data_IF_748269691785
#
_entry.id   IF_748269691785
#
_cell.length_a   1.000
_cell.length_b   1.000
_cell.length_c   1.000
_cell.angle_alpha   90.00
_cell.angle_beta   90.00
_cell.angle_gamma   90.00
#
_symmetry.space_group_name_H-M   'P 1'
#
loop_
_entity.id
_entity.type
_entity.pdbx_description
1 polymer ?
#
# COMPACT_ATOMS: atom_id res chain seq x y z
N UNK A 1 28.80 29.57 -12.06
CA UNK A 1 28.49 28.57 -13.14
C UNK A 1 30.02 28.72 -13.85
N UNK A 2 30.37 27.16 -14.01
CA UNK A 2 31.74 27.19 -15.00
C UNK A 2 31.39 26.47 -16.43
N UNK A 3 31.17 26.70 -17.49
CA UNK A 3 31.46 26.08 -18.23
C UNK A 3 30.31 26.33 -19.38
N UNK A 4 29.63 25.55 -19.90
CA UNK A 4 28.31 25.46 -20.79
C UNK A 4 26.74 25.57 -20.12
N UNK A 5 26.53 25.49 -18.96
CA UNK A 5 25.57 25.49 -18.57
C UNK A 5 25.02 27.11 -18.71
N UNK A 6 23.82 26.72 -19.47
CA UNK A 6 22.64 27.65 -19.98
C UNK A 6 21.20 27.09 -19.27
N UNK A 7 20.80 28.48 -19.06
CA UNK A 7 18.87 28.44 -18.51
C UNK A 7 18.85 28.72 -17.38
N UNK A 8 19.72 28.79 -16.16
CA UNK A 8 19.53 27.82 -15.18
C UNK A 8 18.98 29.87 -14.37
N UNK A 9 18.39 29.38 -13.52
CA UNK A 9 17.54 30.34 -12.43
C UNK A 9 18.08 30.07 -10.90
N UNK A 10 18.91 30.69 -10.41
CA UNK A 10 19.54 30.72 -9.12
C UNK A 10 19.09 31.71 -7.85
N UNK A 11 18.78 31.74 -6.87
CA UNK A 11 18.41 32.82 -5.88
C UNK A 11 18.64 31.88 -4.51
N UNK A 12 19.64 32.40 -3.72
CA UNK A 12 20.19 31.99 -2.32
C UNK A 12 21.63 31.45 -2.43
N UNK A 13 21.93 31.50 -1.00
CA UNK A 13 23.66 31.15 -0.96
C UNK A 13 23.81 29.45 -1.16
N UNK A 14 24.75 29.28 -1.78
CA UNK A 14 25.39 28.31 -2.38
C UNK A 14 24.40 27.37 -3.31
N UNK A 15 23.50 28.05 -4.31
CA UNK A 15 22.53 27.67 -4.87
C UNK A 15 23.16 27.30 -6.48
N UNK A 16 23.31 25.81 -6.88
CA UNK A 16 23.61 25.96 -8.40
C UNK A 16 25.14 25.73 -8.31
N UNK A 17 25.88 25.98 -7.30
CA UNK A 17 27.52 26.32 -6.75
C UNK A 17 28.16 25.02 -7.74
N UNK A 18 28.35 23.69 -7.42
CA UNK A 18 29.16 22.94 -8.44
C UNK A 18 28.75 22.91 -9.74
N UNK A 19 27.31 23.69 -10.25
CA UNK A 19 27.45 23.25 -11.78
C UNK A 19 28.31 23.31 -13.15
N UNK A 20 28.39 22.44 -13.38
CA UNK A 20 29.23 22.65 -14.80
C UNK A 20 28.75 22.76 -16.27
N UNK A 21 27.99 21.80 -16.74
CA UNK A 21 27.18 21.58 -18.01
C UNK A 21 25.65 21.75 -17.49
N UNK A 22 24.99 21.22 -16.70
CA UNK A 22 23.50 21.62 -16.32
C UNK A 22 22.90 22.64 -16.71
N UNK A 23 21.86 22.38 -17.62
CA UNK A 23 21.10 23.56 -17.74
C UNK A 23 19.46 23.27 -17.65
N UNK A 24 18.70 24.20 -17.71
CA UNK A 24 17.46 24.95 -17.62
C UNK A 24 16.60 24.26 -16.06
N UNK A 25 17.83 24.63 -15.32
CA UNK A 25 17.71 24.44 -14.08
C UNK A 25 17.24 25.73 -13.14
N UNK A 26 16.29 25.43 -12.53
CA UNK A 26 15.24 26.44 -11.61
C UNK A 26 15.70 25.66 -9.99
N UNK A 27 16.51 27.34 -9.09
CA UNK A 27 17.25 26.74 -7.78
C UNK A 27 17.03 27.87 -7.08
N UNK A 28 15.81 28.06 -6.21
CA UNK A 28 15.74 29.21 -5.45
C UNK A 28 15.43 28.20 -3.54
N UNK A 29 16.57 28.99 -2.78
CA UNK A 29 16.82 28.68 -1.76
C UNK A 29 18.50 28.38 -1.44
N UNK A 30 18.69 28.01 -0.15
CA UNK A 30 20.36 27.62 0.63
C UNK A 30 20.28 26.72 -0.08
N UNK A 31 21.65 26.40 -0.46
CA UNK A 31 22.23 25.06 -0.94
C UNK A 31 21.19 24.20 -2.28
N UNK A 32 19.98 25.28 -2.60
CA UNK A 32 19.23 24.14 -3.89
C UNK A 32 20.08 23.67 -4.34
N UNK A 33 20.05 22.33 -4.99
CA UNK A 33 20.43 21.98 -6.27
C UNK A 33 22.57 22.44 -5.88
N UNK A 34 22.75 22.27 -4.52
CA UNK A 34 24.31 22.59 -4.29
C UNK A 34 25.06 22.34 -4.91
N UNK A 35 25.05 20.59 -4.95
CA UNK A 35 26.06 19.84 -5.28
C UNK A 35 26.01 19.68 -6.86
N UNK A 36 24.80 19.89 -7.85
CA UNK A 36 24.57 19.42 -9.23
C UNK A 36 25.86 20.18 -10.34
N UNK A 37 26.13 18.94 -10.85
CA UNK A 37 27.40 19.09 -11.98
C UNK A 37 26.74 18.99 -13.42
N UNK A 38 26.11 18.39 -13.79
CA UNK A 38 25.60 17.81 -15.49
C UNK A 38 24.11 17.64 -15.40
N UNK A 39 23.58 17.40 -14.02
CA UNK A 39 22.15 17.56 -13.99
C UNK A 39 21.06 18.57 -14.58
N UNK A 40 20.07 18.19 -15.51
CA UNK A 40 19.41 19.46 -16.40
C UNK A 40 18.04 19.33 -15.66
N UNK A 41 17.34 20.57 -16.32
CA UNK A 41 15.72 20.24 -16.01
C UNK A 41 15.25 19.93 -14.77
N UNK A 42 15.66 20.56 -13.57
CA UNK A 42 15.83 20.41 -12.66
C UNK A 42 14.82 21.49 -12.17
N UNK A 43 14.15 21.47 -10.98
CA UNK A 43 13.22 22.33 -10.22
C UNK A 43 13.14 22.36 -8.90
N UNK A 44 14.34 22.70 -8.32
CA UNK A 44 14.19 22.88 -6.39
C UNK A 44 14.04 23.92 -5.77
N UNK A 45 12.88 23.92 -4.90
CA UNK A 45 12.44 25.51 -4.61
C UNK A 45 12.55 24.89 -2.89
N UNK A 46 13.79 25.56 -1.73
CA UNK A 46 13.70 25.10 -0.72
C UNK A 46 14.90 25.07 -0.31
N UNK A 47 14.88 25.58 1.17
CA UNK A 47 16.70 25.06 1.90
C UNK A 47 16.57 23.55 1.56
N UNK A 48 17.95 23.24 1.11
CA UNK A 48 18.79 21.85 0.80
C UNK A 48 17.71 20.86 0.03
N UNK A 49 17.21 21.46 -0.93
CA UNK A 49 16.05 20.74 -1.85
C UNK A 49 16.97 20.23 -2.72
N UNK A 50 17.29 19.34 -2.95
CA UNK A 50 17.94 18.40 -4.06
C UNK A 50 19.43 18.77 -4.28
N UNK A 51 19.89 19.17 -2.70
CA UNK A 51 20.93 19.28 -2.56
C UNK A 51 22.33 18.63 -2.64
N UNK A 52 22.45 17.25 -2.77
CA UNK A 52 23.27 16.39 -3.43
C UNK A 52 23.07 16.13 -4.47
N UNK A 53 22.06 16.44 -5.35
CA UNK A 53 22.07 16.10 -6.49
C UNK A 53 23.36 16.49 -7.31
N UNK A 54 23.65 15.00 -8.27
CA UNK A 54 25.18 15.70 -8.85
C UNK A 54 24.71 15.53 -10.30
N UNK A 55 24.05 14.28 -10.88
CA UNK A 55 23.79 13.78 -12.35
C UNK A 55 22.28 14.08 -12.78
N UNK A 56 21.73 14.17 -11.57
CA UNK A 56 20.23 13.36 -12.33
C UNK A 56 19.37 14.61 -12.83
N UNK A 57 18.33 14.09 -13.32
CA UNK A 57 17.54 15.48 -14.25
C UNK A 57 16.05 14.46 -14.02
N UNK A 58 14.96 16.31 -14.78
CA UNK A 58 13.51 16.21 -14.99
C UNK A 58 13.44 16.21 -13.28
N UNK A 59 13.47 16.71 -12.16
CA UNK A 59 13.47 16.30 -10.82
C UNK A 59 13.20 17.37 -10.14
N UNK A 60 11.60 17.62 -9.43
CA UNK A 60 10.84 18.67 -9.23
C UNK A 60 11.05 18.41 -7.42
N UNK A 61 11.18 19.23 -6.82
CA UNK A 61 11.72 19.38 -5.28
C UNK A 61 11.26 20.94 -5.02
N UNK A 62 10.47 20.63 -4.25
CA UNK A 62 9.78 21.87 -3.40
C UNK A 62 9.01 21.57 -1.95
N UNK A 63 10.00 22.10 -1.04
CA UNK A 63 9.81 21.92 0.31
C UNK A 63 11.28 21.93 1.49
N UNK A 64 11.27 22.38 2.20
CA UNK A 64 12.64 22.03 3.03
C UNK A 64 13.06 20.62 2.86
N UNK A 65 14.34 19.98 2.67
CA UNK A 65 15.35 19.23 2.48
C UNK A 65 14.52 18.35 1.25
N UNK A 66 13.35 18.90 0.35
CA UNK A 66 13.00 17.69 -0.32
C UNK A 66 13.82 16.82 -1.34
N UNK A 67 13.94 15.91 -1.24
CA UNK A 67 14.87 14.85 -2.59
C UNK A 67 16.23 15.60 -1.81
N UNK A 68 16.62 15.59 -0.57
CA UNK A 68 18.18 16.28 -0.13
C UNK A 68 18.83 15.33 -0.26
N UNK A 69 18.76 13.71 -0.32
CA UNK A 69 19.72 12.76 -0.41
C UNK A 69 19.91 12.22 -2.14
N UNK A 70 19.43 12.72 -2.68
CA UNK A 70 18.89 12.12 -4.49
C UNK A 70 20.47 12.53 -5.05
N UNK A 71 20.87 11.84 -5.74
CA UNK A 71 22.11 11.51 -6.11
C UNK A 71 22.10 11.47 -8.09
N UNK A 72 21.72 10.46 -8.56
CA UNK A 72 21.33 10.14 -10.05
C UNK A 72 19.69 9.63 -9.80
N UNK A 73 18.91 9.68 -9.32
CA UNK A 73 17.48 9.33 -9.04
C UNK A 73 16.81 10.33 -10.27
N UNK A 74 16.79 10.23 -11.33
CA UNK A 74 15.44 10.87 -12.53
C UNK A 74 14.10 11.25 -12.38
N UNK A 75 13.02 11.98 -12.84
CA UNK A 75 12.02 12.05 -13.41
C UNK A 75 11.33 11.54 -12.01
N UNK A 76 11.38 12.44 -10.65
CA UNK A 76 10.76 12.30 -9.42
C UNK A 76 10.01 13.86 -9.26
N UNK A 77 9.25 13.74 -8.62
CA UNK A 77 8.25 14.46 -7.70
C UNK A 77 8.19 14.43 -6.50
N UNK A 78 8.37 15.78 -5.89
CA UNK A 78 8.92 15.57 -4.15
C UNK A 78 8.14 16.80 -3.80
N UNK A 79 6.61 16.88 -2.94
CA UNK A 79 6.52 18.54 -2.61
C UNK A 79 6.36 18.23 -1.70
N UNK A 80 6.99 18.61 -0.48
CA UNK A 80 6.57 18.99 1.09
C UNK A 80 7.73 18.92 1.73
N UNK A 81 8.11 18.93 2.80
CA UNK A 81 9.03 19.20 3.69
C UNK A 81 9.73 17.59 3.87
N UNK A 82 11.25 17.08 3.73
CA UNK A 82 11.69 15.99 4.43
C UNK A 82 10.76 14.73 3.20
N UNK A 83 10.64 15.34 2.35
CA UNK A 83 9.63 13.86 1.53
C UNK A 83 10.73 13.46 0.15
N UNK A 84 11.17 12.14 0.38
CA UNK A 84 11.84 11.68 -0.14
C UNK A 84 12.77 11.79 0.09
N UNK A 85 13.68 11.63 1.46
CA UNK A 85 14.62 12.58 1.69
C UNK A 85 15.50 11.63 1.87
N UNK A 86 15.31 10.47 1.71
CA UNK A 86 16.77 9.10 1.69
C UNK A 86 16.78 8.61 0.11
N UNK A 87 16.29 9.07 -0.72
CA UNK A 87 16.01 8.28 -2.15
C UNK A 87 17.68 8.96 -2.42
N UNK A 88 18.32 8.09 -2.88
CA UNK A 88 19.71 8.19 -3.20
C UNK A 88 19.95 7.79 -4.92
N UNK A 89 19.02 6.94 -5.25
CA UNK A 89 19.01 6.71 -6.82
C UNK A 89 18.00 6.14 -7.49
N UNK A 90 16.31 6.55 -6.47
CA UNK A 90 15.33 5.84 -7.11
C UNK A 90 14.81 6.58 -8.24
N UNK A 91 14.27 6.22 -8.78
CA UNK A 91 13.23 7.56 -9.92
C UNK A 91 11.69 7.15 -10.43
N UNK A 92 11.40 8.09 -10.95
CA UNK A 92 9.79 7.86 -11.15
C UNK A 92 9.11 8.05 -10.27
N UNK A 93 9.52 8.35 -9.01
CA UNK A 93 8.84 8.48 -7.64
C UNK A 93 7.62 9.63 -7.60
N UNK A 94 6.40 9.88 -7.51
CA UNK A 94 5.68 10.73 -7.05
C UNK A 94 5.54 10.68 -5.39
N UNK A 95 5.81 12.00 -5.13
CA UNK A 95 5.71 11.77 -3.73
C UNK A 95 4.93 13.55 -3.21
N UNK A 96 4.09 13.90 -2.73
CA UNK A 96 3.48 15.01 -1.72
C UNK A 96 2.91 14.85 -0.44
N UNK A 97 3.34 15.47 0.28
CA UNK A 97 3.38 15.42 1.60
C UNK A 97 4.48 15.43 2.25
N UNK A 98 4.04 16.10 3.88
CA UNK A 98 5.67 15.88 4.34
C UNK A 98 5.94 14.77 4.62
N UNK A 99 7.21 14.33 4.81
CA UNK A 99 7.62 12.80 5.05
C UNK A 99 7.01 11.64 4.05
N UNK A 100 6.83 11.76 3.13
CA UNK A 100 6.10 10.81 1.98
C UNK A 100 7.10 10.89 1.31
N UNK A 101 6.87 8.86 1.08
CA UNK A 101 8.49 8.15 0.79
C UNK A 101 9.65 9.06 1.37
N UNK A 102 9.75 8.96 2.39
CA UNK A 102 11.31 9.72 3.44
C UNK A 102 12.15 8.78 3.39
N UNK A 103 11.27 7.35 3.24
CA UNK A 103 13.05 6.12 2.99
C UNK A 103 13.24 5.50 1.98
N UNK A 104 12.39 5.83 1.00
CA UNK A 104 12.71 4.88 0.03
C UNK A 104 13.74 5.06 -0.99
N UNK A 105 14.56 4.26 -1.14
CA UNK A 105 15.49 4.28 -2.50
C UNK A 105 14.82 3.63 -3.62
N UNK A 106 13.54 3.08 -3.88
CA UNK A 106 12.88 2.76 -5.17
C UNK A 106 12.48 3.35 -6.12
N UNK A 107 12.01 2.74 -7.15
CA UNK A 107 11.33 3.64 -8.34
C UNK A 107 9.83 3.01 -8.07
N UNK A 108 9.36 4.38 -9.40
CA UNK A 108 8.02 3.75 -9.62
C UNK A 108 7.20 4.00 -8.50
N UNK A 109 7.38 4.68 -7.24
CA UNK A 109 6.15 4.75 -6.25
C UNK A 109 5.65 5.69 -5.79
N UNK A 110 4.39 5.99 -6.12
CA UNK A 110 3.35 7.29 -5.61
C UNK A 110 2.80 7.36 -4.31
N UNK A 111 2.77 8.20 -3.63
CA UNK A 111 2.46 8.54 -2.44
C UNK A 111 1.94 9.99 -2.12
N UNK A 112 0.96 10.06 -1.68
CA UNK A 112 -0.03 11.43 -1.56
C UNK A 112 -0.75 11.67 0.00
N UNK A 113 0.11 12.11 1.00
CA UNK A 113 -0.76 12.65 2.30
C UNK A 113 0.77 12.82 2.93
N UNK A 114 0.53 13.15 4.08
CA UNK A 114 1.35 12.90 5.08
C UNK A 114 2.05 11.68 5.79
N UNK A 115 3.18 11.83 5.75
CA UNK A 115 3.88 10.12 5.77
C UNK A 115 3.27 9.04 5.09
N UNK A 116 2.71 8.92 3.89
CA UNK A 116 1.95 8.22 3.01
C UNK A 116 3.51 7.81 2.24
N UNK A 117 3.69 5.83 2.61
CA UNK A 117 4.29 5.14 1.90
C UNK A 117 5.84 5.49 2.56
N UNK A 118 5.80 5.84 3.56
CA UNK A 118 6.77 6.44 4.91
C UNK A 118 7.76 5.19 4.95
N UNK A 119 7.48 4.60 5.46
CA UNK A 119 8.36 2.94 5.20
C UNK A 119 8.88 2.29 4.05
N UNK A 120 8.55 2.94 3.29
CA UNK A 120 8.80 2.02 2.04
C UNK A 120 10.37 2.30 1.74
N UNK A 121 11.21 0.50 1.38
CA UNK A 121 12.69 1.17 1.38
C UNK A 121 12.99 0.82 0.07
N UNK A 122 12.10 -0.22 -0.37
CA UNK A 122 12.96 -1.06 -1.83
C UNK A 122 11.18 -1.42 -2.32
N UNK A 123 11.01 -1.02 -1.60
CA UNK A 123 9.27 -1.94 -2.64
C UNK A 123 9.00 -1.03 -3.87
N UNK A 124 8.69 -1.38 -5.09
CA UNK A 124 8.34 -0.33 -6.25
C UNK A 124 6.89 -1.18 -6.97
N UNK A 125 6.81 0.18 -7.55
CA UNK A 125 5.51 0.08 -8.21
C UNK A 125 3.94 -0.16 -7.18
N UNK A 126 4.24 1.15 -6.06
CA UNK A 126 3.17 0.81 -4.83
C UNK A 126 2.66 2.50 -4.68
N UNK A 127 1.10 2.25 -4.32
CA UNK A 127 0.45 3.57 -4.43
C UNK A 127 0.13 3.54 -3.35
N UNK A 128 0.36 4.91 -2.62
CA UNK A 128 -0.12 5.01 -1.02
C UNK A 128 -1.04 6.68 -1.21
N UNK A 129 -2.37 6.58 -0.69
CA UNK A 129 -2.91 7.66 -0.53
C UNK A 129 -3.60 7.73 0.81
N UNK A 130 -3.62 8.65 1.21
CA UNK A 130 -3.92 9.20 2.88
C UNK A 130 -2.89 9.35 3.58
N UNK A 131 -3.04 10.25 4.54
CA UNK A 131 -2.20 10.04 5.98
C UNK A 131 -1.67 9.24 6.63
N UNK A 132 -0.60 8.47 6.63
CA UNK A 132 0.13 7.59 7.19
C UNK A 132 -0.49 5.99 6.34
N UNK A 133 -0.81 6.07 4.97
CA UNK A 133 -1.35 5.24 4.05
C UNK A 133 0.71 4.30 3.68
N UNK A 134 0.19 2.75 3.88
CA UNK A 134 0.93 2.00 4.08
C UNK A 134 2.48 1.89 5.07
N UNK A 135 2.01 2.59 6.09
CA UNK A 135 2.17 2.10 7.38
C UNK A 135 1.82 1.08 8.66
N UNK A 136 2.60 0.75 9.64
CA UNK A 136 2.04 -0.05 10.14
C UNK A 136 0.29 0.21 11.10
N UNK A 137 -0.55 -0.48 11.11
CA UNK A 137 -1.83 -0.24 11.34
C UNK A 137 -2.70 0.08 9.87
N UNK A 138 -1.88 0.88 8.82
CA UNK A 138 -2.94 1.00 7.59
C UNK A 138 -3.67 -0.63 7.36
N UNK A 139 -4.23 -0.59 6.66
CA UNK A 139 -5.67 -1.52 6.36
C UNK A 139 -4.91 -2.86 5.15
N UNK A 140 -3.58 -2.23 4.43
CA UNK A 140 -2.50 -2.95 3.71
C UNK A 140 -1.40 -3.60 4.83
N UNK A 141 -1.12 -2.73 5.84
CA UNK A 141 0.10 -3.11 6.78
C UNK A 141 0.84 -2.77 6.33
N UNK A 142 2.08 -2.88 6.88
CA UNK A 142 3.46 -2.09 6.68
C UNK A 142 4.02 -2.06 4.81
N UNK A 143 4.01 -1.28 4.05
CA UNK A 143 4.52 -1.42 2.89
C UNK A 143 6.23 -1.14 2.99
N UNK A 144 6.87 -1.80 2.87
CA UNK A 144 8.47 -1.42 3.51
C UNK A 144 9.06 -1.97 2.23
N UNK A 145 9.31 -3.53 1.59
CA UNK A 145 9.92 -4.13 0.76
C UNK A 145 8.72 -4.66 -0.49
N UNK A 146 7.60 -4.69 -0.44
CA UNK A 146 6.38 -4.66 -1.29
C UNK A 146 6.79 -4.02 -2.22
N UNK A 147 5.60 -4.90 -3.36
CA UNK A 147 6.19 -4.40 -4.38
C UNK A 147 4.77 -4.26 -5.35
N UNK A 148 4.05 -3.14 -5.86
CA UNK A 148 2.97 -3.72 -7.02
C UNK A 148 1.77 -3.97 -5.77
N UNK A 149 1.96 -3.17 -4.70
CA UNK A 149 1.01 -2.85 -3.63
C UNK A 149 -0.04 -0.99 -3.53
N UNK A 150 -1.34 -1.19 -3.19
CA UNK A 150 -2.22 -0.33 -3.11
C UNK A 150 -2.32 -0.51 -1.78
N UNK A 151 -2.17 1.13 -1.19
CA UNK A 151 -2.90 1.51 0.26
C UNK A 151 -3.54 2.53 0.51
N UNK A 152 -4.90 2.81 0.75
CA UNK A 152 -5.62 3.80 1.04
C UNK A 152 -6.04 4.06 2.24
N UNK A 153 -5.93 4.76 2.72
CA UNK A 153 -5.78 5.71 4.54
C UNK A 153 -5.07 4.99 5.00
N UNK A 154 -5.27 5.48 6.83
CA UNK A 154 -5.13 4.80 7.48
C UNK A 154 -6.10 4.00 8.24
N UNK A 155 -5.50 3.98 9.55
CA UNK A 155 -6.62 2.51 11.07
C UNK A 155 -7.26 4.00 11.34
N UNK A 156 -7.88 5.35 10.46
CA UNK A 156 -8.77 5.98 11.03
C UNK A 156 -10.13 5.78 9.94
N UNK A 157 -9.87 5.70 9.17
CA UNK A 157 -10.77 6.01 8.12
C UNK A 157 -11.84 5.31 8.25
N UNK A 158 -12.78 5.56 8.15
CA UNK A 158 -14.21 5.06 8.89
C UNK A 158 -15.28 4.54 8.00
N UNK A 159 -15.22 5.04 6.17
CA UNK A 159 -16.18 4.59 5.78
C UNK A 159 -15.27 4.91 4.28
N UNK A 160 -15.40 4.04 2.89
CA UNK A 160 -15.31 4.62 1.88
C UNK A 160 -16.48 4.43 1.11
N UNK A 161 -16.57 5.32 0.39
CA UNK A 161 -17.88 5.64 -0.47
C UNK A 161 -17.66 5.57 -1.52
N UNK A 162 -18.24 4.90 -2.55
CA UNK A 162 -17.77 4.47 -4.18
C UNK A 162 -19.14 4.78 -4.78
N UNK A 163 -19.15 5.56 -6.11
CA UNK A 163 -20.70 5.41 -6.46
C UNK A 163 -21.20 4.31 -7.37
N UNK A 164 -20.11 3.42 -7.91
CA UNK A 164 -19.85 2.43 -8.39
C UNK A 164 -19.37 0.98 -8.06
N UNK A 165 -19.79 -0.31 -7.89
CA UNK A 165 -18.73 -1.18 -7.50
C UNK A 165 -17.52 -1.24 -8.61
N UNK A 166 -16.39 -2.18 -7.46
CA UNK A 166 -15.23 -2.28 -8.23
C UNK A 166 -15.34 -3.44 -9.44
N UNK A 167 -14.67 -3.09 -10.94
CA UNK A 167 -14.73 -3.93 -11.41
C UNK A 167 -13.31 -5.00 -11.71
N UNK A 168 -13.40 -6.46 -11.46
CA UNK A 168 -12.06 -7.43 -11.08
C UNK A 168 -12.31 -7.73 -12.76
N UNK A 169 -11.28 -7.54 -12.94
CA UNK A 169 -10.68 -8.57 -14.09
C UNK A 169 -11.29 -10.13 -14.42
N UNK A 170 -11.81 -10.25 -15.03
CA UNK A 170 -12.25 -11.73 -14.61
C UNK A 170 -12.29 -12.68 -16.44
N UNK A 171 -11.38 -11.97 -17.04
CA UNK A 171 -11.58 -12.78 -18.53
C UNK A 171 -10.54 -14.47 -18.31
N UNK A 172 -11.48 -15.25 -19.35
CA UNK A 172 -11.09 -16.57 -19.34
C UNK A 172 -9.54 -16.44 -20.29
N UNK A 173 -9.21 -15.87 -20.78
CA UNK A 173 -8.17 -15.81 -21.68
C UNK A 173 -6.84 -15.67 -20.69
N UNK A 174 -7.21 -14.73 -19.60
CA UNK A 174 -6.27 -14.66 -18.91
C UNK A 174 -5.92 -15.46 -17.25
N UNK A 175 -6.78 -16.33 -17.70
CA UNK A 175 -6.77 -17.72 -16.26
C UNK A 175 -6.14 -19.21 -17.22
N UNK A 176 -5.69 -19.93 -16.34
CA UNK A 176 -5.39 -21.43 -17.29
C UNK A 176 -5.41 -21.99 -15.83
N UNK A 177 -5.42 -23.53 -15.79
CA UNK A 177 -5.52 -24.59 -15.05
C UNK A 177 -6.95 -24.52 -13.72
N UNK A 178 -8.05 -25.08 -14.62
CA UNK A 178 -9.42 -25.03 -14.45
C UNK A 178 -9.61 -25.51 -13.58
N UNK A 179 -9.89 -25.57 -12.63
CA UNK A 179 -10.41 -27.09 -12.00
C UNK A 179 -11.90 -26.71 -10.82
N UNK A 180 -12.83 -27.40 -10.90
CA UNK A 180 -13.81 -27.56 -10.11
C UNK A 180 -13.77 -26.97 -8.23
N UNK A 181 -14.23 -25.86 -7.99
CA UNK A 181 -14.14 -25.77 -6.61
C UNK A 181 -14.80 -26.62 -5.61
N UNK A 182 -13.77 -26.90 -4.96
CA UNK A 182 -14.03 -27.84 -3.97
C UNK A 182 -14.78 -27.55 -2.64
N UNK A 183 -14.32 -26.08 -2.33
CA UNK A 183 -15.21 -25.40 -1.07
C UNK A 183 -16.88 -25.35 -1.23
N UNK A 184 -17.64 -25.47 -0.99
CA UNK A 184 -19.10 -25.65 -0.67
C UNK A 184 -19.57 -25.57 0.28
N UNK A 185 -20.94 -26.40 0.47
CA UNK A 185 -21.98 -26.80 1.69
C UNK A 185 -21.23 -26.81 3.01
N UNK A 186 -20.99 -28.16 2.51
CA UNK A 186 -19.45 -28.15 4.09
C UNK A 186 -18.79 -27.35 4.93
N UNK A 187 -18.24 -26.80 3.93
CA UNK A 187 -17.45 -25.54 4.18
C UNK A 187 -18.31 -24.24 4.42
N UNK A 188 -19.44 -23.87 4.09
CA UNK A 188 -20.13 -22.69 4.45
C UNK A 188 -20.83 -22.96 5.71
N UNK A 189 -21.06 -24.36 6.19
CA UNK A 189 -21.83 -24.48 7.37
C UNK A 189 -21.01 -24.49 8.63
N UNK A 190 -19.97 -24.91 8.17
CA UNK A 190 -18.34 -25.08 9.55
C UNK A 190 -18.28 -22.80 9.36
N UNK A 191 -18.80 -22.26 8.76
CA UNK A 191 -18.48 -20.57 9.48
C UNK A 191 -19.36 -20.10 10.30
N UNK A 192 -18.61 -19.14 10.89
CA UNK A 192 -19.35 -18.81 12.18
C UNK A 192 -19.23 -17.21 11.91
N UNK A 193 -20.48 -16.82 11.85
CA UNK A 193 -20.79 -15.60 11.41
C UNK A 193 -21.03 -14.80 12.55
N UNK A 194 -20.31 -13.89 13.05
CA UNK A 194 -20.41 -12.87 14.17
C UNK A 194 -20.65 -11.26 14.06
N UNK A 195 -21.10 -10.72 15.34
CA UNK A 195 -21.42 -9.40 15.48
C UNK A 195 -20.08 -9.27 16.26
N UNK A 196 -19.81 -8.44 16.34
CA UNK A 196 -18.41 -7.59 17.04
C UNK A 196 -18.42 -5.81 16.66
N UNK A 197 -17.47 -5.50 17.85
CA UNK A 197 -16.89 -3.31 17.42
C UNK A 197 -15.35 -3.93 17.50
N UNK A 198 -15.14 -2.97 16.35
CA UNK A 198 -13.90 -2.40 16.68
C UNK A 198 -12.74 -2.41 17.95
N UNK A 199 -12.16 -2.49 17.63
CA UNK A 199 -11.05 -2.34 19.01
C UNK A 199 -9.54 -2.72 18.26
N UNK A 200 -9.04 -1.67 17.38
CA UNK A 200 -7.60 -1.49 16.65
C UNK A 200 -6.81 -1.92 17.20
N UNK A 201 -5.78 -3.23 17.59
CA UNK A 201 -4.24 -2.91 18.13
C UNK A 201 -3.76 -1.87 17.44
N UNK A 202 -3.42 -1.16 16.19
CA UNK A 202 -3.05 0.25 15.62
C UNK A 202 -3.44 1.22 16.66
N UNK A 203 -4.65 1.52 17.64
CA UNK A 203 -4.03 2.46 18.21
C UNK A 203 -4.17 2.42 19.71
N UNK A 204 -2.79 1.51 20.21
CA UNK A 204 -2.33 1.49 20.85
C UNK A 204 -0.94 1.35 20.99
N UNK A 205 -0.03 1.71 21.95
CA UNK A 205 1.29 2.32 22.00
C UNK A 205 2.02 3.00 21.19
N UNK A 206 3.15 3.49 21.20
CA UNK A 206 3.39 4.98 20.28
C UNK A 206 4.51 4.66 19.20
N UNK A 207 3.48 4.36 17.66
CA UNK A 207 3.93 4.22 16.40
C UNK A 207 5.14 4.97 15.61
N UNK A 208 5.73 5.83 17.00
CA UNK A 208 7.01 6.55 16.67
C UNK A 208 7.82 6.20 17.10
N UNK A 209 7.79 4.83 18.11
CA UNK A 209 8.91 4.30 18.63
C UNK A 209 9.43 3.16 17.49
N UNK A 210 10.95 3.81 17.53
CA UNK A 210 11.72 2.43 16.39
C UNK A 210 11.37 0.93 16.74
N UNK A 211 10.81 0.69 18.22
CA UNK A 211 10.49 -0.47 18.45
C UNK A 211 9.22 -0.85 18.37
N UNK A 212 8.14 -0.33 17.96
CA UNK A 212 6.98 -0.37 18.17
C UNK A 212 6.56 -1.66 17.44
N UNK A 213 5.86 -2.62 17.87
CA UNK A 213 5.40 -4.05 17.30
C UNK A 213 3.67 -3.57 17.45
N UNK A 214 3.08 -3.65 16.62
CA UNK A 214 1.63 -4.25 15.85
C UNK A 214 1.17 -5.22 16.96
N UNK A 215 2.39 -6.65 16.64
CA UNK A 215 1.50 -7.30 17.03
C UNK A 215 1.56 -7.81 18.67
N UNK A 216 2.70 -6.74 19.32
CA UNK A 216 2.41 -7.19 20.84
C UNK A 216 1.55 -5.96 21.31
N UNK A 217 1.05 -5.45 20.73
CA UNK A 217 -0.33 -4.48 20.70
C UNK A 217 -1.79 -5.39 21.90
N UNK A 218 -2.06 -5.01 22.86
CA UNK A 218 -3.69 -5.71 23.22
C UNK A 218 -4.54 -4.73 23.29
N UNK A 219 -5.56 -4.62 22.38
CA UNK A 219 -7.13 -3.92 22.81
C UNK A 219 -7.31 -4.19 24.30
N UNK A 220 -7.57 -2.66 25.12
CA UNK A 220 -7.90 -3.18 26.41
C UNK A 220 -9.55 -2.25 27.07
N UNK A 221 -9.86 -2.01 25.36
CA UNK A 221 -11.21 -1.41 25.24
C UNK A 221 -11.35 0.22 25.25
N UNK A 222 -10.45 0.61 25.80
CA UNK A 222 -10.31 1.75 25.52
C UNK A 222 -10.31 2.68 24.48
N UNK A 223 -10.21 2.59 23.30
CA UNK A 223 -10.41 2.85 22.09
C UNK A 223 -11.48 1.72 21.02
N UNK A 224 -11.96 1.16 21.49
CA UNK A 224 -13.47 0.45 21.72
C UNK A 224 -14.24 0.83 20.94
N UNK A 225 -14.36 0.95 19.36
CA UNK A 225 -15.78 1.68 18.87
C UNK A 225 -17.32 1.30 19.70
N UNK A 226 -18.31 2.56 19.16
CA UNK A 226 -19.83 1.50 19.95
C UNK A 226 -20.20 1.51 18.28
N UNK A 227 -19.78 1.42 17.49
CA UNK A 227 -20.43 1.06 16.29
C UNK A 227 -20.40 -0.97 16.24
N UNK A 228 -22.01 -1.35 16.07
CA UNK A 228 -22.08 -2.57 16.00
C UNK A 228 -21.81 -3.12 14.38
N UNK A 229 -20.89 -3.97 14.02
CA UNK A 229 -20.00 -4.56 12.75
C UNK A 229 -20.61 -6.26 12.87
N UNK A 230 -20.63 -6.82 11.38
CA UNK A 230 -20.93 -7.98 11.01
C UNK A 230 -19.86 -8.87 10.30
N UNK A 231 -19.50 -10.04 10.53
CA UNK A 231 -18.16 -10.65 9.84
C UNK A 231 -17.72 -11.84 10.13
N UNK A 232 -16.83 -12.14 10.20
CA UNK A 232 -16.02 -13.67 10.31
C UNK A 232 -14.60 -13.00 10.82
N UNK A 233 -13.96 -13.97 12.01
CA UNK A 233 -12.53 -13.91 12.43
C UNK A 233 -11.90 -14.33 11.25
N UNK A 234 -10.88 -13.96 10.66
CA UNK A 234 -10.32 -13.91 9.60
C UNK A 234 -9.53 -15.81 9.99
N UNK A 235 -8.98 -15.87 11.54
CA UNK A 235 -8.14 -16.43 11.59
C UNK A 235 -8.94 -18.70 11.64
N UNK A 236 -10.39 -18.23 11.98
CA UNK A 236 -11.18 -18.96 12.14
C UNK A 236 -11.46 -19.35 10.45
N UNK A 237 -11.31 -18.82 9.45
CA UNK A 237 -11.85 -18.63 8.12
C UNK A 237 -10.40 -19.39 7.78
N UNK A 238 -9.43 -18.83 8.11
CA UNK A 238 -8.13 -19.73 7.42
C UNK A 238 -7.91 -20.85 8.07
N UNK A 239 -8.54 -20.92 9.34
CA UNK A 239 -8.15 -22.63 9.96
C UNK A 239 -9.14 -23.75 9.14
N UNK A 240 -10.25 -23.48 8.75
CA UNK A 240 -11.23 -23.99 8.11
C UNK A 240 -10.57 -24.29 6.10
N UNK A 241 -9.82 -22.94 5.41
CA UNK A 241 -9.08 -22.90 4.28
C UNK A 241 -8.28 -24.39 4.65
N UNK A 242 -7.47 -23.91 5.74
CA UNK A 242 -6.43 -25.37 5.81
C UNK A 242 -6.40 -26.34 6.23
N UNK A 243 -8.01 -26.95 6.73
CA UNK A 243 -8.78 -27.93 6.99
C UNK A 243 -9.15 -28.72 5.65
N UNK A 244 -9.42 -28.12 4.51
CA UNK A 244 -9.70 -28.04 3.28
C UNK A 244 -8.53 -28.31 2.21
N UNK A 245 -7.31 -27.84 2.04
CA UNK A 245 -6.22 -27.93 1.88
C UNK A 245 -5.03 -26.68 1.74
N UNK A 246 -5.72 -25.38 1.77
CA UNK A 246 -5.43 -24.52 1.45
C UNK A 246 -4.80 -23.59 2.19
N UNK A 247 -3.35 -22.88 1.99
CA UNK A 247 -2.69 -22.01 2.85
C UNK A 247 -2.09 -21.30 2.58
N UNK A 248 -1.26 -20.47 3.31
CA UNK A 248 -0.29 -18.94 2.50
C UNK A 248 0.67 -19.61 1.94
N UNK A 249 0.87 -20.62 2.78
CA UNK A 249 2.52 -20.97 2.38
C UNK A 249 3.04 -21.92 1.40
N UNK A 250 1.76 -22.07 0.63
CA UNK A 250 1.67 -22.59 -0.38
C UNK A 250 1.12 -21.78 -1.84
N UNK A 251 0.68 -20.51 -1.14
CA UNK A 251 -0.21 -19.19 -2.25
C UNK A 251 -1.51 -19.91 -2.41
N UNK A 252 -1.83 -20.68 -1.87
CA UNK A 252 -3.10 -21.19 -1.97
C UNK A 252 -4.37 -20.69 -0.98
N UNK A 253 -4.22 -19.95 -0.17
CA UNK A 253 -5.38 -19.74 0.04
C UNK A 253 -6.76 -18.88 -0.55
N UNK A 254 -7.33 -19.01 -0.29
CA UNK A 254 -8.92 -18.86 -1.41
C UNK A 254 -9.34 -17.33 -0.57
N UNK A 255 -10.18 -16.97 0.75
CA UNK A 255 -10.97 -15.93 1.23
C UNK A 255 -9.84 -15.06 2.14
N UNK A 256 -9.52 -15.96 3.27
CA UNK A 256 -8.04 -15.53 4.22
C UNK A 256 -6.81 -14.69 2.97
N UNK A 257 -6.83 -13.30 3.69
CA UNK A 257 -5.38 -13.08 3.67
C UNK A 257 -3.82 -12.19 4.38
N UNK A 258 -3.22 -12.78 4.44
CA UNK A 258 -2.47 -11.71 5.38
C UNK A 258 -1.55 -10.11 4.58
N UNK A 259 -1.53 -9.29 5.38
CA UNK A 259 -0.76 -8.04 5.41
C UNK A 259 0.97 -8.45 4.72
N UNK A 260 1.64 -8.08 3.91
CA UNK A 260 2.25 -7.97 3.40
C UNK A 260 3.95 -8.16 4.34
N UNK A 261 3.26 -7.56 5.23
CA UNK A 261 4.16 -7.69 6.78
C UNK A 261 3.73 -8.84 7.88
N UNK A 262 2.72 -9.59 7.20
CA UNK A 262 2.26 -10.73 8.18
C UNK A 262 1.77 -10.30 9.42
N UNK A 263 1.49 -9.35 9.88
CA UNK A 263 1.18 -8.54 10.97
C UNK A 263 -0.42 -8.46 11.01
N UNK A 264 -1.02 -8.10 10.35
CA UNK A 264 -2.77 -7.83 10.25
C UNK A 264 -3.45 -9.33 9.34
N UNK A 265 -4.45 -9.82 9.72
CA UNK A 265 -5.18 -10.52 8.61
C UNK A 265 -6.16 -10.03 8.19
N UNK A 266 -7.07 -10.42 6.88
CA UNK A 266 -8.47 -9.93 6.09
C UNK A 266 -8.42 -10.87 5.19
N UNK A 267 -10.06 -10.43 4.93
CA UNK A 267 -11.10 -11.68 4.34
C UNK A 267 -11.37 -10.95 3.15
N UNK A 268 -11.19 -11.84 2.04
CA UNK A 268 -12.01 -10.96 0.68
C UNK A 268 -13.18 -11.13 0.41
N UNK A 269 -13.87 -10.70 1.10
CA UNK A 269 -15.63 -10.90 1.12
C UNK A 269 -16.46 -11.17 -0.22
N UNK A 270 -16.11 -10.77 -1.38
CA UNK A 270 -15.99 -11.19 -2.43
C UNK A 270 -15.94 -13.06 -3.27
N UNK A 271 -14.97 -13.48 -2.40
CA UNK A 271 -14.56 -14.53 -2.82
C UNK A 271 -15.41 -15.55 -2.53
N UNK A 272 -15.80 -14.83 -1.00
CA UNK A 272 -17.45 -16.09 -0.77
C UNK A 272 -18.26 -16.18 -1.63
N UNK A 273 -18.64 -15.35 -2.84
CA UNK A 273 -19.44 -15.29 -3.84
C UNK A 273 -19.45 -16.77 -4.46
N UNK A 274 -18.61 -17.42 -4.93
CA UNK A 274 -18.18 -18.59 -6.13
C UNK A 274 -18.57 -20.20 -4.75
N UNK A 275 -18.16 -19.59 -3.63
CA UNK A 275 -18.33 -20.63 -2.94
C UNK A 275 -19.77 -20.53 -2.09
N UNK A 276 -20.52 -19.41 -2.04
CA UNK A 276 -21.59 -19.61 -1.86
C UNK A 276 -22.81 -20.53 -3.18
N UNK A 277 -22.56 -20.09 -4.21
CA UNK A 277 -23.21 -20.73 -4.87
C UNK A 277 -22.57 -21.70 -5.34
N UNK A 278 -21.53 -22.37 -5.09
CA UNK A 278 -21.34 -23.95 -5.12
C UNK A 278 -22.32 -24.53 -4.00
N UNK A 279 -22.23 -23.74 -2.68
CA UNK A 279 -23.28 -24.58 -1.37
C UNK A 279 -24.79 -24.46 -1.94
N UNK A 280 -24.98 -23.74 -2.35
CA UNK A 280 -26.79 -23.91 -3.14
C UNK A 280 -26.75 -24.98 -3.81
N UNK A 281 -25.97 -24.65 -5.28
CA UNK A 281 -25.64 -25.95 -6.09
C UNK A 281 -26.00 -27.18 -5.46
N UNK A 282 -24.78 -27.33 -4.83
CA UNK A 282 -25.31 -29.08 -3.63
C UNK A 282 -26.29 -29.13 -3.02
N UNK A 283 -26.78 -27.59 -1.85
CA UNK A 283 -28.25 -28.03 -1.29
C UNK A 283 -29.08 -28.33 -2.32
N UNK A 284 -29.12 -27.47 -3.73
CA UNK A 284 -29.98 -28.03 -4.47
C UNK A 284 -30.15 -29.46 -5.13
N UNK A 285 -28.81 -30.01 -5.04
CA UNK A 285 -28.88 -31.34 -5.46
C UNK A 285 -29.35 -31.98 -4.23
N UNK A 286 -29.43 -32.24 -3.26
CA UNK A 286 -29.94 -32.91 -1.83
C UNK A 286 -31.01 -33.06 -1.74
N UNK A 287 -31.76 -31.73 -2.18
CA UNK A 287 -33.38 -31.38 -2.20
C UNK A 287 -33.82 -32.14 -3.47
N UNK A 288 -33.34 -32.34 -4.54
CA UNK A 288 -33.99 -32.96 -5.75
C UNK A 288 -33.64 -34.62 -4.85
N UNK A 289 -32.87 -35.23 -4.62
CA UNK A 289 -32.98 -36.60 -4.17
C UNK A 289 -33.22 -36.61 -3.12
N UNK A 290 -33.52 -36.34 -1.78
CA UNK A 290 -34.65 -36.52 -1.13
C UNK A 290 -36.02 -36.47 -1.53
N UNK A 291 -36.39 -35.34 -2.45
CA UNK A 291 -37.47 -35.15 -3.48
C UNK A 291 -38.08 -36.52 -3.91
N UNK A 292 -37.02 -36.79 -4.79
CA UNK A 292 -37.12 -37.97 -5.52
C UNK A 292 -37.61 -39.31 -4.54
N UNK A 293 -36.57 -39.56 -3.20
CA UNK A 293 -36.99 -40.53 -2.49
C UNK A 293 -38.21 -40.30 -1.90
N UNK A 294 -38.74 -39.47 -1.33
CA UNK A 294 -40.07 -39.30 -0.94
C UNK A 294 -41.05 -39.49 -1.75
N UNK A 295 -41.32 -39.38 -3.13
CA UNK A 295 -41.82 -39.79 -4.32
C UNK A 295 -41.90 -41.41 -4.62
N UNK A 296 -40.98 -41.50 -4.26
CA UNK A 296 -40.61 -43.62 -4.39
C UNK A 296 -41.59 -44.33 -3.25
N UNK A 297 -41.30 -43.40 -2.21
CA UNK A 297 -41.93 -44.10 -0.69
C UNK A 297 -43.73 -43.80 -0.74
N UNK A 298 -43.97 -42.78 -1.60
CA UNK A 298 -45.62 -42.52 -1.24
C UNK A 298 -46.40 -43.00 -2.68
N UNK A 299 -45.20 -43.97 -3.32
CA UNK A 299 -45.81 -44.32 -4.22
C UNK A 299 -45.57 -46.07 -4.66
#
# INVERSE_FOLDING_TARGET
LLGAANYNTAVGAYTLDSTTTGSNNIAVGRSALGLNTTGASNTAVGTFALDANTTASNNTALGYGALTANTTGADNVSIGSGTMGQNLTGAQNIAVGTNSLANTTASNNTAVGNAAGHSITSGTNNLTLGMDAGRSGSPGGNIVTGSNEIALGDENIASAAIQVDWTVASDARDKTDFTALDLGLEFVKDLKPVTYKWDKRSKYGDKTADDYDLTAQTPDGTHKEDWLDIGFKAQEVEALEIAAGYNKDNSTNLVSSHTGDGKQMGLQYSKFVPILVKAIQEQNALIEALTARITELEG
#
